data_IF_046514353677
#
_entry.id   IF_046514353677
#
_cell.length_a   1.000
_cell.length_b   1.000
_cell.length_c   1.000
_cell.angle_alpha   90.00
_cell.angle_beta   90.00
_cell.angle_gamma   90.00
#
_symmetry.space_group_name_H-M   'P 1'
#
loop_
_entity.id
_entity.type
_entity.pdbx_description
1 polymer ?
#
# COMPACT_ATOMS: atom_id res chain seq x y z
N UNK A 1 -3.94 20.74 -1.18
CA UNK A 1 -3.87 19.30 -1.90
C UNK A 1 -2.80 18.62 -0.52
N UNK A 2 -3.65 16.94 -0.49
CA UNK A 2 -2.57 16.08 0.25
C UNK A 2 -1.55 15.67 -0.20
N UNK A 3 -0.17 15.92 0.63
CA UNK A 3 0.46 15.41 0.32
C UNK A 3 0.42 13.48 0.59
N UNK A 4 1.11 12.86 -0.11
CA UNK A 4 1.21 11.56 -0.23
C UNK A 4 2.04 11.11 -0.27
N UNK A 5 2.52 9.93 0.25
CA UNK A 5 3.80 9.14 -0.19
C UNK A 5 3.32 7.34 -0.15
N UNK A 6 3.94 7.23 -1.55
CA UNK A 6 4.19 5.80 -1.57
C UNK A 6 4.89 4.83 -1.52
N UNK A 7 4.77 3.51 -0.65
CA UNK A 7 5.80 2.88 -0.16
C UNK A 7 5.66 1.38 -0.43
N UNK A 8 7.07 1.16 -0.95
CA UNK A 8 6.64 -0.66 -1.92
C UNK A 8 8.24 -0.87 -0.73
N UNK A 9 8.20 -2.07 -1.17
CA UNK A 9 9.25 -3.07 -0.65
C UNK A 9 10.33 -3.32 -1.96
N UNK A 10 11.63 -3.07 -0.90
CA UNK A 10 13.04 -3.24 -1.64
C UNK A 10 12.81 -4.65 -2.73
N UNK A 11 13.66 -4.79 -4.00
CA UNK A 11 13.87 -6.53 -4.35
C UNK A 11 13.59 -6.15 -5.78
N UNK A 12 14.44 -6.70 -6.72
CA UNK A 12 14.78 -6.59 -8.19
C UNK A 12 13.51 -7.48 -8.97
N UNK A 13 13.02 -8.30 -8.31
CA UNK A 13 11.59 -8.62 -8.94
C UNK A 13 10.51 -8.11 -8.42
N UNK A 14 10.35 -7.48 -7.63
CA UNK A 14 9.02 -6.90 -6.76
C UNK A 14 8.33 -5.57 -7.52
N UNK A 15 7.16 -6.22 -7.31
CA UNK A 15 5.99 -5.28 -8.32
C UNK A 15 5.39 -4.24 -7.55
N UNK A 16 5.94 -3.96 -6.27
CA UNK A 16 5.95 -3.00 -5.43
C UNK A 16 6.81 -1.63 -5.12
N UNK A 17 7.72 -2.22 -5.74
CA UNK A 17 8.72 -2.08 -5.81
C UNK A 17 8.40 -0.89 -6.79
N UNK A 18 8.54 -1.56 -8.18
CA UNK A 18 8.37 -1.31 -9.67
C UNK A 18 6.93 -0.07 -9.39
N UNK A 19 6.20 -0.32 -9.30
CA UNK A 19 5.05 0.22 -9.08
C UNK A 19 5.15 1.96 -8.53
N UNK A 20 5.52 1.26 -6.98
CA UNK A 20 5.61 3.29 -6.75
C UNK A 20 6.87 3.94 -6.78
N UNK A 21 7.77 3.13 -7.63
CA UNK A 21 9.00 3.97 -8.09
C UNK A 21 8.84 4.30 -9.18
N UNK A 22 7.70 4.09 -10.30
CA UNK A 22 6.88 4.73 -11.47
C UNK A 22 6.25 6.11 -11.12
N UNK A 23 5.29 5.76 -10.01
CA UNK A 23 4.12 6.36 -9.85
C UNK A 23 4.90 8.06 -9.70
N UNK A 24 5.56 8.41 -8.26
CA UNK A 24 5.66 9.45 -7.71
C UNK A 24 7.40 9.53 -7.81
N UNK A 25 7.67 10.83 -7.16
CA UNK A 25 9.06 10.87 -6.49
C UNK A 25 8.99 11.17 -5.07
N UNK A 26 7.92 11.00 -4.73
CA UNK A 26 7.40 10.50 -3.18
C UNK A 26 7.46 9.31 -2.87
N UNK A 27 8.28 8.29 -2.62
CA UNK A 27 8.24 7.09 -2.73
C UNK A 27 9.24 6.44 -1.66
N UNK A 28 9.49 5.67 -1.27
CA UNK A 28 10.22 5.06 -0.59
C UNK A 28 10.32 3.51 -0.52
N UNK A 29 11.47 2.55 -0.16
CA UNK A 29 11.43 1.19 -0.55
C UNK A 29 11.53 1.09 1.05
N UNK A 30 10.89 -0.09 1.51
CA UNK A 30 11.18 -0.91 2.91
C UNK A 30 12.07 -1.67 2.63
N UNK A 31 13.35 -1.76 3.60
CA UNK A 31 14.16 -3.22 4.18
C UNK A 31 13.26 -4.81 4.18
N UNK A 32 13.40 -5.67 3.46
CA UNK A 32 12.53 -6.84 3.46
C UNK A 32 13.11 -7.30 4.88
N UNK A 33 13.10 -7.08 5.64
CA UNK A 33 13.08 -7.65 7.42
C UNK A 33 12.07 -7.24 8.29
N UNK A 34 12.14 -7.27 9.41
CA UNK A 34 11.04 -7.14 10.67
C UNK A 34 11.88 -5.86 11.16
N UNK A 35 12.70 -5.98 11.42
CA UNK A 35 13.81 -5.07 12.03
C UNK A 35 14.33 -3.79 10.90
N UNK A 36 14.39 -4.37 9.80
CA UNK A 36 14.65 -3.01 8.81
C UNK A 36 13.12 -2.46 8.54
N UNK A 37 12.24 -3.16 8.13
CA UNK A 37 10.96 -2.13 8.05
C UNK A 37 10.46 -1.10 9.56
N UNK A 38 10.53 -1.78 10.90
CA UNK A 38 10.06 -1.13 11.53
C UNK A 38 11.39 0.47 11.84
N UNK A 39 12.33 0.02 11.51
CA UNK A 39 13.72 1.15 11.39
C UNK A 39 13.09 1.88 10.21
N UNK A 40 12.90 1.44 9.09
CA UNK A 40 12.72 3.08 7.96
C UNK A 40 11.35 3.31 8.07
N UNK A 41 10.58 3.03 9.00
CA UNK A 41 9.74 3.67 8.99
C UNK A 41 9.41 4.63 10.34
N UNK A 42 10.38 4.27 11.25
CA UNK A 42 10.26 5.27 12.09
C UNK A 42 11.22 6.91 11.57
N UNK A 43 12.41 6.43 10.25
CA UNK A 43 13.06 7.11 10.16
C UNK A 43 12.45 8.14 9.21
N UNK A 44 10.92 7.50 8.48
CA UNK A 44 10.19 8.28 7.66
C UNK A 44 10.10 9.51 8.11
N UNK A 45 9.43 10.89 7.55
CA UNK A 45 9.23 11.68 7.83
C UNK A 45 7.43 12.11 7.98
N UNK A 46 6.87 12.66 9.04
CA UNK A 46 6.30 12.35 9.63
C UNK A 46 4.84 13.39 9.02
N UNK A 47 5.23 14.39 7.97
CA UNK A 47 4.41 15.33 7.26
C UNK A 47 4.25 14.69 5.96
N UNK A 48 3.16 13.42 6.13
CA UNK A 48 2.62 13.10 5.17
C UNK A 48 0.85 13.40 5.19
N UNK A 49 0.05 13.60 4.49
CA UNK A 49 -1.69 13.50 4.64
C UNK A 49 -2.03 11.64 4.33
N UNK A 50 -1.46 10.99 4.07
CA UNK A 50 -1.84 10.15 3.41
C UNK A 50 -0.72 8.83 2.63
N UNK A 51 -0.58 7.73 3.32
CA UNK A 51 0.51 6.75 2.59
C UNK A 51 -0.33 5.58 2.23
N UNK A 52 0.11 5.14 0.65
CA UNK A 52 -0.32 4.45 0.32
C UNK A 52 1.20 3.12 0.42
N UNK A 53 0.76 2.26 1.01
CA UNK A 53 2.07 0.80 1.38
C UNK A 53 1.04 -0.42 0.48
N UNK A 54 2.10 -0.67 -0.64
CA UNK A 54 2.01 -1.56 -1.80
C UNK A 54 2.58 -2.90 -1.37
N UNK A 55 2.37 -3.96 -1.57
CA UNK A 55 2.74 -5.53 -0.97
C UNK A 55 2.67 -6.39 -2.30
N UNK A 56 3.24 -7.01 -2.81
CA UNK A 56 2.97 -8.17 -3.77
C UNK A 56 2.73 -9.59 -3.27
N UNK A 57 1.98 -10.02 -4.08
CA UNK A 57 1.32 -11.31 -3.52
C UNK A 57 0.93 -12.08 -4.73
N UNK A 58 2.02 -13.59 -4.64
CA UNK A 58 1.67 -14.27 -5.38
C UNK A 58 0.49 -15.25 -5.62
N UNK A 59 -0.57 -14.75 -4.75
CA UNK A 59 -1.97 -15.28 -4.48
C UNK A 59 -2.93 -14.54 -5.43
N UNK A 60 -2.36 -13.33 -6.41
CA UNK A 60 -2.77 -12.56 -7.15
C UNK A 60 -2.77 -12.10 -8.08
N UNK A 61 -3.63 -12.78 -9.64
CA UNK A 61 -3.34 -12.90 -10.74
C UNK A 61 -4.16 -11.46 -11.23
N UNK A 62 -4.92 -11.06 -11.40
CA UNK A 62 -5.63 -10.09 -12.31
C UNK A 62 -6.53 -8.99 -11.51
N UNK A 63 -6.38 -9.14 -10.05
CA UNK A 63 -6.58 -8.18 -9.03
C UNK A 63 -6.40 -8.06 -7.70
N UNK A 64 -6.23 -6.93 -6.80
CA UNK A 64 -5.62 -5.88 -6.16
C UNK A 64 -6.22 -6.67 -4.97
N UNK A 65 -6.00 -6.59 -3.40
CA UNK A 65 -6.25 -6.39 -2.83
C UNK A 65 -6.17 -5.02 -1.38
N UNK A 66 -7.07 -4.52 -0.87
CA UNK A 66 -7.22 -3.76 -0.57
C UNK A 66 -7.37 -4.09 1.37
N UNK A 67 -6.46 -3.60 2.02
CA UNK A 67 -6.17 -4.27 3.50
C UNK A 67 -7.15 -3.38 4.14
N UNK A 68 -8.18 -3.43 5.58
CA UNK A 68 -8.39 -2.79 5.74
C UNK A 68 -7.64 -2.24 7.16
N UNK A 69 -7.16 -3.35 7.89
CA UNK A 69 -6.83 -3.37 9.28
C UNK A 69 -5.39 -4.05 9.11
N UNK A 70 -4.66 -3.67 10.41
CA UNK A 70 -3.24 -4.55 10.97
C UNK A 70 -3.51 -5.26 12.26
N UNK A 71 -2.50 -5.84 12.37
CA UNK A 71 -2.92 -6.80 13.73
C UNK A 71 -1.57 -6.74 14.28
N UNK A 72 -1.35 -6.57 15.74
CA UNK A 72 0.22 -7.11 16.21
C UNK A 72 -0.05 -6.83 17.97
N UNK A 73 0.22 -8.26 18.64
CA UNK A 73 -0.09 -8.08 20.06
C UNK A 73 -1.71 -8.05 20.63
N UNK A 74 -2.63 -8.67 19.36
CA UNK A 74 -3.81 -8.83 20.13
C UNK A 74 -4.55 -7.76 19.48
N UNK A 75 -4.26 -6.54 19.25
CA UNK A 75 -4.39 -5.25 19.07
C UNK A 75 -4.71 -4.82 17.60
N UNK A 76 -6.19 -4.62 17.22
CA UNK A 76 -6.48 -4.23 15.66
C UNK A 76 -6.33 -2.74 15.53
N UNK A 77 -5.56 -2.12 14.42
CA UNK A 77 -5.61 -0.55 14.02
C UNK A 77 -5.98 -0.81 12.39
N UNK A 78 -7.01 0.36 12.86
CA UNK A 78 -7.81 0.48 11.27
C UNK A 78 -7.52 1.70 10.28
N UNK A 79 -7.12 1.16 9.14
CA UNK A 79 -7.28 2.61 7.81
C UNK A 79 -8.55 3.41 8.05
N UNK A 80 -8.27 4.96 8.31
CA UNK A 80 -8.69 5.93 8.14
C UNK A 80 -9.12 6.50 6.84
N UNK A 81 -8.64 6.22 6.05
CA UNK A 81 -8.96 6.32 4.33
C UNK A 81 -10.46 5.46 3.82
N UNK A 82 -10.48 6.59 3.04
CA UNK A 82 -12.45 6.23 2.34
C UNK A 82 -11.83 4.78 1.84
N UNK A 83 -11.81 3.90 2.48
CA UNK A 83 -11.17 2.41 1.34
C UNK A 83 -12.26 1.97 0.09
N UNK A 84 -13.58 2.36 0.46
CA UNK A 84 -14.49 2.23 -0.46
C UNK A 84 -14.33 3.19 -1.87
N UNK A 85 -14.22 4.41 -1.73
CA UNK A 85 -13.72 5.22 -2.65
C UNK A 85 -12.27 4.79 -3.46
N UNK A 86 -11.18 4.11 -2.84
CA UNK A 86 -10.68 3.85 -3.71
C UNK A 86 -10.76 2.73 -4.28
N UNK A 87 -11.20 1.70 -3.81
CA UNK A 87 -11.83 0.74 -4.71
C UNK A 87 -12.49 1.20 -6.01
N UNK A 88 -13.62 2.10 -5.55
CA UNK A 88 -14.69 2.54 -6.99
C UNK A 88 -13.64 3.34 -7.95
N UNK A 89 -13.02 3.65 -7.44
CA UNK A 89 -11.48 4.72 -8.47
C UNK A 89 -10.70 3.55 -9.12
N UNK A 90 -10.56 2.57 -8.80
CA UNK A 90 -9.88 1.51 -8.98
C UNK A 90 -10.71 1.10 -10.24
N UNK A 91 -11.69 0.70 -9.63
CA UNK A 91 -12.81 0.08 -10.94
C UNK A 91 -13.50 0.90 -12.19
N UNK A 92 -13.02 1.99 -12.28
CA UNK A 92 -13.03 3.11 -13.00
C UNK A 92 -11.90 2.88 -14.06
N UNK A 93 -10.94 2.47 -13.10
CA UNK A 93 -10.06 1.98 -14.65
C UNK A 93 -9.87 0.32 -14.65
N UNK A 94 -10.43 -0.19 -14.79
CA UNK A 94 -10.88 -1.80 -14.69
C UNK A 94 -9.88 -2.42 -13.94
N UNK A 95 -9.72 -2.20 -12.73
CA UNK A 95 -9.01 -2.40 -11.82
C UNK A 95 -9.78 -3.32 -10.76
N UNK A 96 -9.95 -4.85 -10.72
CA UNK A 96 -10.81 -5.30 -9.96
C UNK A 96 -9.79 -5.15 -8.48
N UNK A 97 -10.51 -5.04 -7.97
CA UNK A 97 -10.50 -4.84 -5.98
C UNK A 97 -10.90 -5.21 -4.77
N UNK A 98 -10.83 -6.02 -3.90
CA UNK A 98 -11.96 -6.42 -2.97
C UNK A 98 -11.05 -5.79 -1.25
N UNK A 99 -11.88 -5.47 -0.54
CA UNK A 99 -11.37 -4.61 0.75
C UNK A 99 -11.55 -6.32 1.80
N UNK A 100 -10.31 -6.39 2.22
CA UNK A 100 -10.21 -7.24 3.32
C UNK A 100 -10.24 -7.12 4.81
N UNK A 101 -11.24 -7.37 5.61
CA UNK A 101 -11.50 -6.81 7.28
C UNK A 101 -11.01 -7.57 7.73
N UNK A 102 -10.27 -8.64 7.06
CA UNK A 102 -9.13 -9.27 8.05
C UNK A 102 -7.91 -9.12 8.25
N UNK A 103 -6.64 -9.58 9.19
CA UNK A 103 -5.67 -8.61 8.99
C UNK A 103 -4.53 -9.61 7.83
N UNK A 104 -3.80 -9.53 6.84
CA UNK A 104 -2.81 -10.02 6.50
C UNK A 104 -1.84 -10.64 7.40
N UNK A 105 -0.80 -11.71 6.94
CA UNK A 105 0.23 -11.74 8.13
C UNK A 105 1.62 -11.67 7.33
N UNK A 106 2.76 -11.64 8.36
CA UNK A 106 3.97 -11.48 8.24
C UNK A 106 4.35 -10.13 8.04
N UNK A 107 5.62 -9.72 7.18
CA UNK A 107 6.16 -8.41 6.75
C UNK A 107 5.59 -7.07 6.59
N UNK A 108 4.41 -7.41 5.42
CA UNK A 108 3.11 -6.69 5.26
C UNK A 108 2.18 -6.23 6.39
N UNK A 109 1.75 -6.98 7.07
CA UNK A 109 0.95 -6.72 7.83
C UNK A 109 1.87 -5.95 9.01
N UNK A 110 3.04 -6.21 9.20
CA UNK A 110 3.96 -5.57 10.56
C UNK A 110 4.44 -3.99 9.52
N UNK A 111 4.65 -4.21 8.84
CA UNK A 111 4.91 -2.53 8.32
C UNK A 111 3.87 -1.96 8.05
N UNK A 112 2.55 -2.13 7.68
CA UNK A 112 1.01 -1.82 8.10
C UNK A 112 1.08 -0.92 9.05
N UNK A 113 0.82 -1.86 10.25
CA UNK A 113 0.66 -2.26 11.74
C UNK A 113 1.57 -0.30 12.11
N UNK A 114 2.87 -0.47 12.04
CA UNK A 114 3.47 0.81 12.32
C UNK A 114 3.36 2.20 11.36
N UNK A 115 3.04 2.13 10.01
CA UNK A 115 2.62 3.34 9.39
C UNK A 115 1.03 3.48 9.79
N UNK A 116 0.09 2.68 10.09
CA UNK A 116 -0.86 3.01 11.09
C UNK A 116 -1.05 3.80 11.94
N UNK A 117 0.60 3.35 13.12
CA UNK A 117 0.65 3.93 14.18
C UNK A 117 1.26 4.76 13.86
N UNK A 118 2.04 5.37 12.99
CA UNK A 118 2.73 6.83 12.75
C UNK A 118 1.84 7.53 12.06
N UNK A 119 1.02 7.51 11.31
CA UNK A 119 0.29 8.43 10.49
C UNK A 119 -0.96 8.76 11.00
N UNK A 120 -1.22 7.98 12.20
CA UNK A 120 -2.54 7.86 12.91
C UNK A 120 -3.74 7.53 12.09
N UNK A 121 -3.67 6.08 11.51
CA UNK A 121 -4.84 5.67 10.31
C UNK A 121 -4.95 6.19 8.98
N UNK A 122 -3.79 7.23 8.92
CA UNK A 122 -3.72 8.02 7.29
C UNK A 122 -2.93 7.17 6.36
N UNK A 123 -3.53 5.73 6.31
CA UNK A 123 -2.56 4.94 5.84
C UNK A 123 -3.12 3.31 5.21
N UNK A 124 -2.48 2.75 3.99
CA UNK A 124 -3.48 1.32 3.96
C UNK A 124 -2.48 0.68 2.93
N UNK A 125 -2.78 -0.22 3.51
CA UNK A 125 -1.99 -1.48 2.38
C UNK A 125 -2.79 -2.05 1.36
N UNK A 126 -2.36 -2.13 -0.02
CA UNK A 126 -2.83 -2.31 -1.15
C UNK A 126 -1.93 -3.70 -1.59
N UNK A 127 -2.55 -5.00 -1.75
CA UNK A 127 -1.43 -5.96 -1.98
C UNK A 127 -1.99 -5.74 -3.78
N UNK A 128 -0.82 -6.23 -4.48
CA UNK A 128 -0.89 -6.19 -6.34
C UNK A 128 -0.17 -7.26 -6.82
N UNK A 129 -0.80 -8.35 -7.60
CA UNK A 129 -0.03 -9.22 -8.57
C UNK A 129 1.41 -8.96 -8.31
N UNK A 130 2.26 -10.27 -8.26
CA UNK A 130 3.83 -9.99 -8.63
C UNK A 130 4.06 -9.65 -10.13
N UNK A 131 5.61 -9.47 -10.36
CA UNK A 131 5.78 -9.07 -11.55
C UNK A 131 4.91 -10.16 -12.89
N UNK A 132 5.36 -11.19 -12.59
CA UNK A 132 4.52 -12.39 -13.36
C UNK A 132 3.10 -12.01 -13.85
N UNK A 133 2.03 -10.95 -13.17
CA UNK A 133 0.83 -11.19 -13.68
C UNK A 133 0.70 -9.63 -13.45
N UNK A 134 1.65 -9.06 -13.30
CA UNK A 134 1.45 -7.28 -13.02
C UNK A 134 1.73 -6.57 -14.50
N UNK A 135 0.34 -5.94 -14.86
CA UNK A 135 0.09 -5.02 -16.10
C UNK A 135 0.62 -3.77 -16.20
N UNK A 136 1.78 -3.42 -16.64
CA UNK A 136 2.59 -2.04 -17.34
C UNK A 136 1.17 -1.03 -17.18
N UNK A 137 0.26 -1.34 -17.89
CA UNK A 137 -0.96 0.03 -17.57
C UNK A 137 -1.32 0.21 -16.37
N UNK A 138 -1.37 -1.16 -15.69
CA UNK A 138 -1.36 -0.04 -13.79
C UNK A 138 -0.81 1.04 -13.50
N UNK A 139 0.04 1.26 -14.10
CA UNK A 139 0.98 2.23 -13.19
C UNK A 139 0.32 3.25 -13.27
N UNK A 140 0.19 3.84 -14.82
CA UNK A 140 -1.13 5.30 -14.77
C UNK A 140 -1.79 4.87 -14.14
N UNK A 141 -2.79 3.95 -14.42
CA UNK A 141 -4.47 3.92 -13.73
C UNK A 141 -4.26 4.12 -12.42
N UNK A 142 -3.34 3.08 -11.73
CA UNK A 142 -3.56 3.41 -10.30
C UNK A 142 -3.02 5.42 -9.66
N UNK A 143 -1.82 5.78 -10.59
CA UNK A 143 -1.55 7.06 -10.10
C UNK A 143 -2.93 7.86 -10.03
N UNK A 144 -3.85 7.61 -11.21
CA UNK A 144 -4.90 8.27 -11.58
C UNK A 144 -6.09 8.05 -10.54
N UNK A 145 -6.21 6.70 -10.32
CA UNK A 145 -7.34 6.07 -9.16
C UNK A 145 -6.90 6.87 -7.86
N UNK A 146 -5.57 6.80 -7.48
CA UNK A 146 -5.08 7.42 -6.24
C UNK A 146 -5.56 8.77 -6.17
N UNK A 147 -5.23 9.30 -7.28
CA UNK A 147 -5.43 11.16 -7.15
C UNK A 147 -6.85 11.04 -7.09
N UNK A 148 -7.70 10.57 -7.51
CA UNK A 148 -9.15 10.52 -7.54
C UNK A 148 -9.78 10.17 -6.44
N UNK A 149 -9.32 9.26 -6.01
CA UNK A 149 -9.67 9.07 -4.15
C UNK A 149 -9.57 9.86 -3.16
N UNK A 150 -8.29 10.97 -3.51
CA UNK A 150 -7.75 11.63 -1.98
C UNK A 150 -8.40 13.04 -2.04
N UNK A 151 -9.45 12.76 -3.15
CA UNK A 151 -9.94 14.66 -3.11
C UNK A 151 -10.78 14.97 -2.12
#
# INVERSE_FOLDING_TARGET
>A
MKKKLFVGFKGKNNSSSMLVSSISSEHFLLTNSFEGVRKDIDELFEDYDEVYLFGADKNLSDSFRIERLAEKGGKRLKSKLDLEKVKEQFASFMIKAEILNTPTKYLCNDAYWYLLEKYKGNAVLIHIPTVKNFKEEWISDVKKAIKSASK
#
